data_IF_062582555884
#
_entry.id   IF_062582555884
#
_cell.length_a   1.000
_cell.length_b   1.000
_cell.length_c   1.000
_cell.angle_alpha   90.00
_cell.angle_beta   90.00
_cell.angle_gamma   90.00
#
_symmetry.space_group_name_H-M   'P 1'
#
loop_
_entity.id
_entity.type
_entity.pdbx_description
1 polymer ?
#
# COMPACT_ATOMS: atom_id res chain seq x y z
N UNK A 1 1.91 5.05 26.99
CA UNK A 1 2.07 3.92 25.99
C UNK A 1 3.05 5.17 24.86
N UNK A 2 1.73 5.69 24.20
CA UNK A 2 2.45 6.66 22.98
C UNK A 2 3.91 7.04 22.97
N UNK A 3 4.54 7.38 24.31
CA UNK A 3 5.56 8.52 24.69
C UNK A 3 6.86 7.41 24.66
N UNK A 4 6.55 6.21 25.27
CA UNK A 4 7.40 5.03 25.00
C UNK A 4 7.59 4.54 23.51
N UNK A 5 6.97 4.32 22.49
CA UNK A 5 6.93 3.85 21.45
C UNK A 5 7.77 4.85 20.32
N UNK A 6 7.27 6.16 20.76
CA UNK A 6 8.18 7.47 19.99
C UNK A 6 9.46 7.30 20.30
N UNK A 7 9.63 7.61 22.15
CA UNK A 7 11.37 6.96 22.48
C UNK A 7 11.82 5.89 21.71
N UNK A 8 11.25 4.86 21.69
CA UNK A 8 11.52 3.63 20.58
C UNK A 8 11.60 3.60 19.80
N UNK A 9 11.34 4.41 18.70
CA UNK A 9 11.23 4.72 17.20
C UNK A 9 12.65 5.57 17.16
N UNK A 10 12.71 6.84 17.98
CA UNK A 10 13.31 7.57 18.36
C UNK A 10 14.71 6.95 17.90
N UNK A 11 15.55 6.13 19.30
CA UNK A 11 16.59 5.66 19.29
C UNK A 11 16.69 4.59 18.19
N UNK A 12 16.03 4.03 17.26
CA UNK A 12 15.66 2.67 16.26
C UNK A 12 16.80 3.34 15.04
N UNK A 13 17.68 2.13 15.24
CA UNK A 13 18.31 1.71 14.02
C UNK A 13 17.86 2.12 12.56
N UNK A 14 18.67 3.20 11.62
CA UNK A 14 18.13 3.15 10.57
C UNK A 14 17.36 2.32 9.70
N UNK A 15 18.34 1.51 9.76
CA UNK A 15 17.68 -0.43 9.15
C UNK A 15 16.25 -0.79 9.81
N UNK A 16 16.18 -0.65 11.12
CA UNK A 16 15.05 -0.81 11.79
C UNK A 16 13.99 0.16 11.31
N UNK A 17 13.88 1.37 11.13
CA UNK A 17 12.86 2.36 10.68
C UNK A 17 12.53 1.95 9.25
N UNK A 18 13.73 1.82 8.84
CA UNK A 18 13.15 0.80 7.31
C UNK A 18 12.01 -0.14 7.41
N UNK A 19 12.72 -1.36 8.25
CA UNK A 19 11.56 -2.48 8.00
C UNK A 19 10.22 -2.33 8.96
N UNK A 20 10.29 -1.21 9.83
CA UNK A 20 8.60 -0.42 10.56
C UNK A 20 7.89 0.35 9.39
N UNK A 21 8.72 0.72 8.23
CA UNK A 21 8.44 1.81 7.27
C UNK A 21 7.67 0.22 6.53
N UNK A 22 8.56 -0.45 5.79
CA UNK A 22 7.63 -1.09 5.08
C UNK A 22 6.91 -2.46 5.63
N UNK A 23 6.95 -2.58 6.96
CA UNK A 23 5.97 -3.38 7.34
C UNK A 23 4.56 -2.30 7.46
N UNK A 24 4.61 -1.52 7.37
CA UNK A 24 3.59 -0.02 7.57
C UNK A 24 3.21 0.26 6.12
N UNK A 25 3.77 0.17 5.11
CA UNK A 25 3.49 -0.22 4.23
C UNK A 25 2.70 -0.73 3.54
N UNK A 26 3.00 -2.06 3.97
CA UNK A 26 2.27 -3.63 3.58
C UNK A 26 0.87 -3.36 4.22
N UNK A 27 0.77 -3.04 5.74
CA UNK A 27 -1.02 -2.75 6.26
C UNK A 27 -1.38 -2.05 5.70
N UNK A 28 -1.06 -1.09 5.20
CA UNK A 28 -1.53 0.54 4.12
C UNK A 28 -2.21 -0.31 3.41
N UNK A 29 -1.65 -0.93 1.75
CA UNK A 29 -2.10 -1.70 0.87
C UNK A 29 -3.24 -2.99 1.77
N UNK A 30 -2.98 -3.78 2.15
CA UNK A 30 -3.91 -4.37 2.54
C UNK A 30 -5.31 -3.70 3.05
N UNK A 31 -5.04 -2.50 3.72
CA UNK A 31 -6.37 -1.60 4.16
C UNK A 31 -6.93 -1.24 3.20
N UNK A 32 -5.73 -0.96 1.61
CA UNK A 32 -6.71 -0.13 1.08
C UNK A 32 -7.13 -1.30 0.17
N UNK A 33 -6.71 -2.43 -0.69
CA UNK A 33 -7.25 -3.68 -1.16
C UNK A 33 -8.62 -3.99 -0.22
N UNK A 34 -8.70 -4.07 1.24
CA UNK A 34 -10.03 -4.33 1.54
C UNK A 34 -10.90 -3.20 1.56
N UNK A 35 -10.67 -2.10 1.75
CA UNK A 35 -11.69 -1.43 0.64
C UNK A 35 -11.67 -0.78 -0.09
N UNK A 36 -11.28 -1.24 -1.53
CA UNK A 36 -11.34 -1.46 -3.08
C UNK A 36 -12.66 -2.73 -2.80
N UNK A 37 -12.61 -3.90 -2.35
CA UNK A 37 -13.36 -4.95 -2.08
C UNK A 37 -14.58 -4.75 -1.81
N UNK A 38 -14.79 -4.09 -0.86
CA UNK A 38 -15.95 -3.45 -0.21
C UNK A 38 -16.69 -2.08 -0.88
N UNK A 39 -15.81 -1.86 -1.46
CA UNK A 39 -16.60 -0.49 -2.57
C UNK A 39 -16.72 -1.50 -3.79
N UNK A 40 -16.09 -2.28 -4.85
CA UNK A 40 -15.88 -2.81 -5.90
C UNK A 40 -16.18 -4.66 -5.68
N UNK A 41 -17.47 -5.07 -4.96
CA UNK A 41 -17.55 -6.77 -4.90
C UNK A 41 -17.16 -7.42 -6.02
N UNK A 42 -18.06 -7.07 -7.09
CA UNK A 42 -17.97 -8.09 -8.50
C UNK A 42 -16.79 -7.88 -9.28
N UNK A 43 -15.88 -6.71 -8.80
CA UNK A 43 -14.38 -6.77 -9.36
C UNK A 43 -13.64 -7.84 -9.45
N UNK A 44 -13.30 -8.09 -10.67
CA UNK A 44 -11.31 -8.90 -10.72
C UNK A 44 -10.37 -8.48 -9.89
N UNK A 45 -9.75 -9.45 -9.46
CA UNK A 45 -8.36 -9.23 -8.76
C UNK A 45 -7.92 -8.57 -9.48
N UNK A 46 -7.75 -8.77 -10.79
CA UNK A 46 -6.75 -7.71 -11.78
C UNK A 46 -7.25 -6.00 -11.65
N UNK A 47 -8.64 -5.98 -11.61
CA UNK A 47 -9.01 -4.81 -11.65
C UNK A 47 -8.86 -3.85 -10.17
N UNK A 48 -9.48 -4.62 -9.10
CA UNK A 48 -8.80 -4.30 -7.56
C UNK A 48 -7.32 -3.92 -7.59
N UNK A 49 -6.32 -4.81 -8.10
CA UNK A 49 -4.93 -4.44 -8.35
C UNK A 49 -4.38 -2.82 -9.37
N UNK A 50 -5.30 -2.78 -10.49
CA UNK A 50 -5.38 -1.43 -10.91
C UNK A 50 -5.62 -0.45 -10.32
N UNK A 51 -7.12 -0.45 -9.61
CA UNK A 51 -6.98 0.37 -8.90
C UNK A 51 -6.70 1.19 -7.62
N UNK A 52 -5.83 -0.02 -7.22
CA UNK A 52 -4.60 0.03 -6.10
C UNK A 52 -3.76 0.54 -6.18
N UNK A 53 -3.16 0.22 -7.38
CA UNK A 53 -2.25 0.78 -8.34
C UNK A 53 -2.61 2.77 -8.45
N UNK A 54 -3.59 2.61 -8.96
CA UNK A 54 -3.91 4.09 -8.88
C UNK A 54 -4.00 5.02 -7.75
N UNK A 55 -4.44 4.80 -7.13
CA UNK A 55 -4.36 5.22 -5.11
C UNK A 55 -2.92 5.17 -4.66
N UNK A 56 -1.69 4.35 -4.98
CA UNK A 56 -0.84 4.30 -4.48
C UNK A 56 0.52 5.02 -5.35
N UNK A 57 0.56 5.00 -6.79
CA UNK A 57 1.58 5.81 -7.98
C UNK A 57 0.72 6.54 -8.84
N UNK A 58 -0.47 7.18 -8.18
CA UNK A 58 -1.63 7.78 -9.12
C UNK A 58 -1.69 7.12 -10.58
N UNK A 59 -3.15 7.48 -10.90
CA UNK A 59 -3.57 6.54 -12.22
C UNK A 59 -2.88 6.61 -13.66
N UNK A 60 -1.69 8.07 -13.50
CA UNK A 60 -1.29 7.87 -15.35
C UNK A 60 -0.05 6.37 -15.18
N UNK A 61 0.39 6.53 -13.76
CA UNK A 61 1.67 5.23 -13.75
C UNK A 61 0.78 4.20 -13.66
N UNK A 62 -0.51 4.09 -13.09
CA UNK A 62 -1.41 2.66 -12.74
C UNK A 62 -1.57 2.13 -14.19
N UNK A 63 -1.88 3.04 -15.36
CA UNK A 63 -2.47 2.56 -16.28
C UNK A 63 -1.21 2.30 -17.48
N UNK A 64 0.30 2.91 -17.60
CA UNK A 64 1.29 2.36 -17.96
C UNK A 64 1.70 1.07 -17.54
N UNK A 65 1.81 0.94 -16.26
CA UNK A 65 1.64 -0.87 -15.76
C UNK A 65 1.12 -1.60 -16.20
N UNK A 66 -0.27 -1.24 -16.51
CA UNK A 66 -1.59 -1.81 -16.72
C UNK A 66 -1.69 -2.29 -18.41
N UNK A 67 -1.39 -1.45 -18.77
CA UNK A 67 -1.74 -1.58 -19.91
C UNK A 67 -0.40 -2.49 -20.57
N UNK A 68 0.58 -2.39 -20.80
CA UNK A 68 1.89 -3.26 -20.57
C UNK A 68 1.67 -4.78 -20.49
N UNK A 69 0.80 -4.79 -19.34
CA UNK A 69 0.38 -6.33 -19.30
C UNK A 69 -0.81 -6.66 -19.72
N UNK A 70 -1.46 -6.18 -20.68
CA UNK A 70 -2.74 -6.71 -21.16
C UNK A 70 -2.55 -6.56 -23.13
N UNK A 71 -1.27 -6.25 -22.98
CA UNK A 71 -0.98 -6.50 -24.85
C UNK A 71 0.60 -7.36 -24.92
#
# INVERSE_FOLDING_TARGET
MEALQIELWRSASPTRKMQMLAQLNQSARLLALAGLRSQYPESSETELRRRLAGLLLGEEIAYKVYEASMA
#
